data_IF_936510851787
#
_entry.id   IF_936510851787
#
_cell.length_a   1.000
_cell.length_b   1.000
_cell.length_c   1.000
_cell.angle_alpha   90.00
_cell.angle_beta   90.00
_cell.angle_gamma   90.00
#
_symmetry.space_group_name_H-M   'P 1'
#
loop_
_entity.id
_entity.type
_entity.pdbx_description
1 polymer ?
#
# COMPACT_ATOMS: atom_id res chain seq x y z
N UNK A 1 -5.68 -5.16 16.55
CA UNK A 1 -6.97 -5.51 15.87
C UNK A 1 -6.52 -5.14 14.44
N UNK A 2 -8.10 -6.31 13.75
CA UNK A 2 -7.94 -5.72 11.71
C UNK A 2 -8.78 -5.70 11.26
N UNK A 3 -8.88 -4.16 10.40
CA UNK A 3 -10.16 -3.66 9.85
C UNK A 3 -10.01 -4.05 8.72
N UNK A 4 -10.65 -4.88 7.96
CA UNK A 4 -11.17 -4.94 6.51
C UNK A 4 -12.14 -3.84 5.85
N UNK A 5 -10.93 -3.48 5.26
CA UNK A 5 -11.93 -2.16 4.04
C UNK A 5 -12.92 -2.44 2.72
N UNK A 6 -13.39 -1.61 2.55
CA UNK A 6 -13.95 -1.86 1.62
C UNK A 6 -13.04 -1.06 0.31
N UNK A 7 -12.91 -1.13 -1.18
CA UNK A 7 -11.89 -0.43 -2.15
C UNK A 7 -12.55 1.25 -1.72
N UNK A 8 -10.68 1.45 -1.33
CA UNK A 8 -11.14 3.01 -1.23
C UNK A 8 -11.11 3.91 -2.94
N UNK A 9 -11.88 4.74 -2.67
CA UNK A 9 -11.60 5.20 -4.36
C UNK A 9 -11.86 6.81 -4.35
N UNK A 10 -11.34 7.41 -5.21
CA UNK A 10 -11.76 9.09 -5.10
C UNK A 10 -10.80 9.48 -4.12
N UNK A 11 -11.94 10.39 -3.15
CA UNK A 11 -11.27 11.10 -1.95
C UNK A 11 -11.03 9.99 -1.21
N UNK A 12 -11.42 9.07 -0.87
CA UNK A 12 -11.52 7.72 0.34
C UNK A 12 -10.37 7.37 0.18
N UNK A 13 -9.74 7.17 -1.06
CA UNK A 13 -8.65 6.96 -1.24
C UNK A 13 -7.47 7.72 -0.68
N UNK A 14 -7.63 9.36 -1.40
CA UNK A 14 -6.46 10.01 -1.08
C UNK A 14 -6.54 10.06 0.58
N UNK A 15 -7.41 9.98 0.97
CA UNK A 15 -7.90 10.42 2.82
C UNK A 15 -6.92 9.29 3.38
N UNK A 16 -7.13 7.72 2.58
CA UNK A 16 -6.36 6.82 3.45
C UNK A 16 -5.19 6.95 3.40
N UNK A 17 -4.88 7.15 2.03
CA UNK A 17 -3.34 7.52 1.65
C UNK A 17 -2.64 8.78 2.27
N UNK A 18 -2.99 9.79 3.00
CA UNK A 18 -2.82 10.84 3.57
C UNK A 18 -2.22 10.04 5.35
N UNK A 19 -3.88 9.80 5.44
CA UNK A 19 -3.57 8.84 6.67
C UNK A 19 -2.29 7.73 7.05
N UNK A 20 -2.24 7.09 5.94
CA UNK A 20 -0.83 6.18 6.12
C UNK A 20 0.41 7.24 5.97
N UNK A 21 0.76 7.60 5.25
CA UNK A 21 1.69 8.73 5.47
C UNK A 21 2.18 9.55 6.74
N UNK A 22 1.01 9.85 7.29
CA UNK A 22 0.96 10.47 8.81
C UNK A 22 1.14 9.72 9.79
N UNK A 23 1.22 7.61 9.63
CA UNK A 23 1.15 7.39 10.48
C UNK A 23 2.21 6.19 10.47
N UNK A 24 2.42 6.18 9.15
CA UNK A 24 3.96 5.08 8.37
C UNK A 24 5.25 5.63 8.37
N UNK A 25 6.25 4.80 8.40
CA UNK A 25 7.64 5.73 8.28
C UNK A 25 8.25 5.14 7.11
N UNK A 26 7.65 3.64 6.31
CA UNK A 26 7.98 3.09 5.51
C UNK A 26 6.74 2.56 4.43
N UNK A 27 6.69 2.84 3.02
CA UNK A 27 6.00 2.07 1.97
C UNK A 27 6.37 1.16 1.38
N UNK A 28 5.89 0.34 0.53
CA UNK A 28 6.35 -0.95 0.07
C UNK A 28 5.33 -1.54 -1.88
N UNK A 29 5.93 -1.35 -2.96
CA UNK A 29 5.34 -2.68 -3.62
C UNK A 29 6.31 -3.35 -4.72
N UNK A 30 5.31 -4.17 -5.06
CA UNK A 30 5.90 -5.82 -5.92
C UNK A 30 6.47 -5.18 -7.06
N UNK A 31 7.43 -6.06 -7.99
CA UNK A 31 6.98 -6.06 -8.94
C UNK A 31 7.46 -7.86 -9.18
N UNK A 32 6.49 -8.35 -9.72
CA UNK A 32 6.40 -9.82 -10.30
C UNK A 32 7.52 -9.64 -11.53
N UNK A 33 8.26 -10.76 -11.26
CA UNK A 33 9.15 -11.54 -12.80
C UNK A 33 8.65 -12.10 -13.80
N UNK A 34 7.13 -12.62 -13.20
CA UNK A 34 6.48 -13.31 -14.43
C UNK A 34 5.49 -12.38 -15.26
N UNK A 35 5.67 -11.08 -14.33
CA UNK A 35 4.26 -10.21 -14.90
C UNK A 35 5.30 -9.10 -15.94
N UNK A 36 4.59 -8.54 -16.99
CA UNK A 36 4.64 -7.71 -17.94
C UNK A 36 3.86 -6.40 -17.15
N UNK A 37 5.44 -5.29 -17.17
CA UNK A 37 4.97 -3.91 -16.98
C UNK A 37 4.99 -3.24 -17.93
N UNK A 38 3.96 -1.97 -18.29
CA UNK A 38 3.95 -0.46 -18.96
C UNK A 38 5.66 -0.01 -18.10
N UNK A 39 5.52 0.65 -19.20
CA UNK A 39 6.82 1.69 -18.73
C UNK A 39 6.33 2.54 -17.69
N UNK A 40 5.13 2.46 -17.22
CA UNK A 40 4.84 3.41 -15.75
C UNK A 40 5.62 2.90 -14.91
N UNK A 41 5.68 1.93 -14.83
CA UNK A 41 6.15 1.16 -13.15
C UNK A 41 7.83 1.84 -13.25
N UNK A 42 8.57 1.92 -14.43
CA UNK A 42 10.10 2.66 -14.43
C UNK A 42 9.79 3.99 -14.23
N UNK A 43 8.80 4.60 -14.76
CA UNK A 43 8.40 5.69 -13.75
C UNK A 43 8.25 6.11 -12.79
N UNK A 44 7.02 5.25 -12.01
CA UNK A 44 7.40 5.38 -10.76
C UNK A 44 8.46 5.27 -9.81
N UNK A 45 8.97 4.11 -9.89
CA UNK A 45 10.58 4.11 -9.58
C UNK A 45 11.15 5.15 -9.37
N UNK A 46 11.28 5.73 -10.46
CA UNK A 46 12.12 7.30 -10.95
C UNK A 46 11.74 8.22 -10.42
N UNK A 47 10.31 8.74 -10.31
CA UNK A 47 9.88 9.47 -9.40
C UNK A 47 9.77 9.26 -7.54
N UNK A 48 9.64 7.86 -7.31
CA UNK A 48 10.06 7.65 -6.01
C UNK A 48 11.68 7.47 -5.71
N UNK A 49 12.60 8.02 -6.42
CA UNK A 49 14.19 7.96 -6.31
C UNK A 49 14.67 8.08 -4.95
N UNK A 50 14.53 9.32 -4.73
CA UNK A 50 14.70 10.28 -3.58
C UNK A 50 14.17 9.72 -2.06
N UNK A 51 13.43 8.77 -2.50
CA UNK A 51 12.83 8.00 -0.84
C UNK A 51 13.16 6.34 -0.91
N UNK A 52 14.37 6.35 -1.73
CA UNK A 52 14.34 4.52 -2.13
C UNK A 52 15.42 4.27 -1.25
N UNK A 53 15.01 2.87 -0.45
CA UNK A 53 15.50 2.54 0.28
C UNK A 53 16.62 1.31 -0.11
N UNK A 54 15.81 0.10 -0.31
CA UNK A 54 16.32 -0.73 -0.92
C UNK A 54 15.29 -1.42 -1.88
N UNK A 55 15.91 -2.70 -2.42
CA UNK A 55 14.85 -3.51 -2.58
C UNK A 55 15.34 -5.08 -2.78
N UNK A 56 14.79 -6.35 -2.67
CA UNK A 56 15.03 -7.95 -1.96
C UNK A 56 13.99 -8.49 -2.87
N UNK A 57 14.63 -9.68 -3.22
CA UNK A 57 14.18 -10.68 -3.70
C UNK A 57 13.40 -11.52 -3.09
N UNK A 58 12.13 -11.68 -2.98
CA UNK A 58 11.50 -12.45 -1.57
C UNK A 58 10.59 -13.12 -1.89
N UNK A 59 10.14 -13.93 -1.68
CA UNK A 59 8.80 -14.96 -1.35
C UNK A 59 7.56 -14.39 -0.17
N UNK A 60 7.83 -13.35 0.13
CA UNK A 60 6.84 -13.39 1.22
C UNK A 60 6.65 -11.56 1.26
N UNK A 61 5.42 -11.06 1.51
CA UNK A 61 5.06 -9.16 1.23
C UNK A 61 4.00 -9.26 2.16
N UNK A 62 3.57 -7.95 3.00
CA UNK A 62 2.34 -8.18 3.45
C UNK A 62 1.29 -8.33 2.86
N UNK A 63 0.19 -9.47 3.41
CA UNK A 63 -0.74 -9.77 3.05
C UNK A 63 -0.63 -11.28 1.80
N UNK A 64 0.87 -11.16 1.58
CA UNK A 64 1.38 -12.77 0.14
C UNK A 64 2.52 -13.52 0.51
N UNK A 65 2.06 -14.62 0.49
CA UNK A 65 3.38 -15.83 0.23
C UNK A 65 2.64 -15.96 -1.14
N UNK A 66 4.22 -15.79 -1.93
CA UNK A 66 4.11 -16.45 -3.47
C UNK A 66 5.23 -17.01 -4.04
N UNK A 67 5.06 -18.34 -5.05
CA UNK A 67 5.89 -19.11 -5.43
C UNK A 67 5.62 -18.53 -6.89
N UNK A 68 6.70 -18.36 -7.89
CA UNK A 68 7.70 -18.00 -7.85
C UNK A 68 7.94 -16.68 -6.41
N UNK A 69 9.34 -16.10 -6.47
CA UNK A 69 9.65 -14.82 -5.81
C UNK A 69 9.33 -14.07 -6.34
N UNK A 70 9.55 -12.20 -6.09
CA UNK A 70 9.18 -11.44 -6.48
C UNK A 70 10.41 -10.30 -6.17
N UNK A 71 10.55 -8.87 -6.51
CA UNK A 71 11.14 -8.11 -6.31
C UNK A 71 10.58 -7.37 -5.08
N UNK A 72 10.61 -6.95 -4.26
CA UNK A 72 9.58 -5.79 -3.35
C UNK A 72 10.32 -5.05 -3.02
N UNK A 73 10.03 -3.57 -3.27
CA UNK A 73 10.86 -2.01 -3.13
C UNK A 73 10.15 -1.23 -2.00
N UNK A 74 11.03 -1.02 -1.32
CA UNK A 74 11.13 -0.42 -0.15
C UNK A 74 11.44 1.08 -0.14
N UNK A 75 10.73 2.07 0.52
CA UNK A 75 10.50 3.30 0.25
C UNK A 75 10.04 3.78 1.63
N UNK A 76 10.70 5.52 2.02
CA UNK A 76 10.73 6.09 3.15
C UNK A 76 9.08 6.82 2.99
N UNK A 77 8.53 6.99 3.81
CA UNK A 77 7.56 8.38 3.61
C UNK A 77 8.27 9.46 3.68
N UNK A 78 7.62 10.24 2.88
CA UNK A 78 7.96 11.68 2.67
C UNK A 78 6.79 12.36 2.07
N UNK A 79 7.19 14.12 1.84
CA UNK A 79 5.45 14.96 1.79
C UNK A 79 5.71 14.60 -0.09
N UNK A 80 7.19 14.09 -0.51
CA UNK A 80 7.46 14.22 -1.66
C UNK A 80 6.91 12.61 -2.47
N UNK A 81 6.81 11.53 -1.66
CA UNK A 81 6.24 10.34 -2.33
C UNK A 81 4.97 10.54 -1.85
N UNK A 82 4.29 11.18 -0.98
CA UNK A 82 3.05 11.47 -0.49
C UNK A 82 2.05 12.16 -1.52
N UNK A 83 2.50 12.83 -1.92
CA UNK A 83 2.06 13.88 -3.31
C UNK A 83 2.07 12.98 -4.46
N UNK A 84 2.96 12.12 -4.93
CA UNK A 84 2.91 11.36 -6.13
C UNK A 84 2.42 10.02 -5.93
N UNK A 85 2.22 9.45 -4.35
CA UNK A 85 1.07 8.27 -4.45
C UNK A 85 -0.27 8.67 -4.54
N UNK A 86 -0.90 10.16 -3.73
CA UNK A 86 -1.95 10.12 -3.96
C UNK A 86 -2.68 10.62 -5.32
N UNK A 87 -1.69 11.38 -6.11
CA UNK A 87 -1.81 11.81 -7.46
C UNK A 87 -2.02 10.39 -8.71
N UNK A 88 -0.64 9.44 -8.55
CA UNK A 88 -0.44 8.19 -9.77
C UNK A 88 -1.92 7.76 -10.13
N UNK A 89 -2.53 7.57 -9.25
CA UNK A 89 -4.20 6.76 -9.40
C UNK A 89 -5.36 7.26 -8.33
N UNK A 90 -6.42 7.04 -8.33
CA UNK A 90 -7.74 7.16 -7.61
C UNK A 90 -8.15 5.49 -7.04
N UNK A 91 -7.86 4.97 -6.88
CA UNK A 91 -7.92 3.27 -6.32
C UNK A 91 -6.87 2.91 -5.85
N UNK A 92 -6.81 2.41 -4.76
CA UNK A 92 -5.81 1.39 -3.68
C UNK A 92 -5.32 -0.42 -4.53
N UNK A 93 -7.15 -0.34 -5.32
CA UNK A 93 -6.36 -1.92 -6.05
C UNK A 93 -6.23 -1.39 -7.47
N UNK A 94 -6.13 -0.43 -7.66
CA UNK A 94 -5.62 -0.06 -9.27
C UNK A 94 -3.45 0.02 -9.35
N UNK A 95 -3.18 -0.55 -7.67
CA UNK A 95 -1.89 -0.88 -7.87
C UNK A 95 -1.49 -2.52 -7.95
N UNK A 96 -1.67 -2.58 -9.40
CA UNK A 96 -1.66 -4.10 -10.14
C UNK A 96 -0.71 -4.00 -11.25
N UNK A 97 -0.33 -4.92 -11.98
CA UNK A 97 0.22 -4.92 -13.03
C UNK A 97 -0.62 -4.81 -14.51
N UNK A 98 -0.47 -4.39 -15.52
CA UNK A 98 0.57 -4.07 -15.86
C UNK A 98 0.77 -2.30 -15.82
N UNK A 99 -0.31 -1.78 -15.04
CA UNK A 99 -0.06 -0.52 -15.18
C UNK A 99 0.51 0.17 -14.27
N UNK A 100 0.85 -0.18 -12.66
CA UNK A 100 1.55 0.28 -12.00
C UNK A 100 1.77 -1.25 -11.10
N UNK A 101 3.17 -0.44 -10.06
CA UNK A 101 3.38 -2.13 -8.89
C UNK A 101 2.51 -2.78 -8.54
N UNK A 102 2.90 -4.09 -7.98
CA UNK A 102 1.35 -4.58 -7.23
C UNK A 102 1.78 -4.30 -6.09
N UNK A 103 0.44 -3.91 -5.29
CA UNK A 103 0.20 -4.28 -3.64
C UNK A 103 0.96 -3.61 -2.94
N UNK A 104 0.36 -2.38 -2.98
CA UNK A 104 1.21 -0.49 -2.22
C UNK A 104 1.17 -1.40 -1.38
N UNK A 105 1.62 -1.31 0.00
CA UNK A 105 1.37 -1.39 1.73
C UNK A 105 2.29 -0.52 2.10
N UNK A 106 1.71 -0.43 3.83
CA UNK A 106 2.63 0.71 4.05
C UNK A 106 3.01 -0.20 5.71
N UNK A 107 3.89 0.11 6.29
CA UNK A 107 4.72 -0.16 7.82
C UNK A 107 5.14 0.55 8.40
N UNK A 108 4.19 0.26 9.96
CA UNK A 108 4.66 1.68 11.08
C UNK A 108 5.62 0.59 12.25
N UNK A 109 7.14 1.06 11.78
CA UNK A 109 8.43 0.28 11.80
C UNK A 109 8.07 -0.73 11.26
N UNK A 110 8.60 -1.84 12.15
CA UNK A 110 8.86 -2.69 11.06
C UNK A 110 7.47 -3.51 11.04
N UNK A 111 6.15 -3.31 11.51
CA UNK A 111 4.54 -4.08 11.78
C UNK A 111 4.41 -3.85 10.54
N UNK A 112 3.33 -4.30 10.17
CA UNK A 112 2.36 -4.15 8.65
C UNK A 112 1.00 -3.24 9.20
N UNK A 113 1.03 -2.27 8.21
CA UNK A 113 0.09 -1.29 8.79
C UNK A 113 -1.15 -1.24 7.91
N UNK A 114 -1.33 -1.17 6.04
CA UNK A 114 -1.99 -1.03 5.21
C UNK A 114 -1.47 -2.21 4.60
N UNK A 115 -2.60 -3.22 4.53
CA UNK A 115 -2.26 -4.30 3.80
C UNK A 115 -2.62 -4.36 2.20
N UNK A 116 -2.29 -4.68 1.33
CA UNK A 116 -3.23 -4.22 0.20
C UNK A 116 -2.88 -5.60 -0.74
N UNK A 117 -3.77 -6.37 -1.29
CA UNK A 117 -3.63 -7.36 -2.09
C UNK A 117 -4.54 -7.04 -3.49
N UNK A 118 -3.61 -6.38 -4.41
CA UNK A 118 -4.75 -5.51 -4.92
C UNK A 118 -5.40 -6.71 -6.58
N UNK A 119 -4.64 -7.68 -6.68
CA UNK A 119 -5.29 -8.36 -7.83
C UNK A 119 -6.29 -9.52 -7.04
N UNK A 120 -6.43 -9.63 -5.73
CA UNK A 120 -7.58 -10.56 -5.06
C UNK A 120 -8.19 -9.23 -4.50
N UNK A 121 -8.41 -8.00 -4.60
CA UNK A 121 -9.37 -6.92 -4.31
C UNK A 121 -9.62 -7.48 -2.73
N UNK A 122 -8.50 -7.25 -2.10
CA UNK A 122 -8.59 -7.50 -0.61
C UNK A 122 -7.71 -6.23 0.21
N UNK A 123 -8.31 -5.41 1.37
CA UNK A 123 -7.32 -4.37 1.77
C UNK A 123 -8.10 -4.53 3.34
N UNK A 124 -6.65 -4.16 4.34
CA UNK A 124 -7.35 -4.06 5.80
C UNK A 124 -5.87 -3.33 6.29
N UNK A 125 -6.49 -2.92 7.62
CA UNK A 125 -5.95 -2.11 8.56
C UNK A 125 -5.08 -2.90 9.73
N UNK A 126 -4.06 -3.26 9.81
CA UNK A 126 -3.51 -3.74 11.18
C UNK A 126 -3.05 -2.70 12.57
N UNK A 127 -3.89 -2.25 13.59
CA UNK A 127 -3.53 -1.55 14.72
C UNK A 127 -4.01 -2.09 15.75
N UNK A 128 -3.65 -1.67 16.61
CA UNK A 128 -4.02 -1.70 18.25
C UNK A 128 -3.94 -0.71 18.80
N UNK A 129 -3.88 0.81 17.68
CA UNK A 129 -4.40 2.15 18.23
C UNK A 129 -6.25 2.23 18.16
N UNK A 130 -6.69 2.63 18.82
CA UNK A 130 -8.29 3.15 18.98
C UNK A 130 -8.15 4.35 18.72
N UNK A 131 -7.06 5.01 19.05
CA UNK A 131 -7.21 6.63 17.65
C UNK A 131 -7.27 6.67 16.44
N UNK A 132 -5.92 5.43 15.51
CA UNK A 132 -6.31 5.38 14.41
C UNK A 132 -7.31 4.64 13.73
N UNK A 133 -8.39 3.61 14.56
CA UNK A 133 -9.34 2.97 14.41
C UNK A 133 -10.99 4.42 14.52
N UNK A 134 -10.54 5.61 15.56
CA UNK A 134 -11.45 6.90 14.83
C UNK A 134 -11.31 6.94 14.26
N UNK A 135 -9.76 7.65 14.04
CA UNK A 135 -9.62 8.14 12.84
C UNK A 135 -10.26 7.66 11.37
N UNK A 136 -9.96 6.24 11.08
CA UNK A 136 -10.35 5.63 9.63
C UNK A 136 -11.95 5.01 9.84
N UNK A 137 -12.58 5.42 11.14
CA UNK A 137 -14.17 5.96 10.89
C UNK A 137 -14.79 7.40 10.76
N UNK A 138 -13.89 8.21 9.91
CA UNK A 138 -14.31 9.18 9.99
C UNK A 138 -13.74 9.38 7.97
N UNK A 139 -13.59 8.57 7.27
CA UNK A 139 -13.74 8.04 6.13
C UNK A 139 -14.87 6.79 5.65
N UNK A 140 -15.72 7.98 5.26
CA UNK A 140 -16.96 7.01 5.46
C UNK A 140 -17.13 6.19 4.47
N UNK A 141 -17.79 4.95 4.51
CA UNK A 141 -18.49 3.80 4.18
C UNK A 141 -16.73 3.05 3.71
N UNK A 142 -15.82 3.21 4.50
CA UNK A 142 -14.11 2.35 4.32
C UNK A 142 -13.91 1.16 4.78
N UNK A 143 -14.72 1.36 6.34
CA UNK A 143 -14.59 0.07 7.25
C UNK A 143 -15.41 -0.99 6.16
N UNK A 144 -15.78 -1.83 5.92
CA UNK A 144 -16.51 -3.15 5.57
C UNK A 144 -16.93 -3.89 6.85
N UNK A 145 -15.11 -4.46 8.08
CA UNK A 145 -15.26 -4.95 9.11
C UNK A 145 -14.22 -4.82 10.43
N UNK A 146 -14.82 -5.03 11.30
CA UNK A 146 -13.78 -4.92 12.38
C UNK A 146 -13.78 -6.32 13.14
N UNK A 147 -12.47 -7.01 12.75
CA UNK A 147 -12.21 -8.31 13.69
C UNK A 147 -11.06 -7.96 15.01
N UNK A 148 -11.77 -8.19 16.04
CA UNK A 148 -11.17 -8.35 17.43
C UNK A 148 -10.20 -9.77 17.82
N UNK A 149 -8.87 -9.51 18.25
CA UNK A 149 -8.94 -10.85 18.53
C UNK A 149 -8.91 -11.22 19.67
#
# INVERSE_FOLDING_TARGET
MRVLLNEPIGEDYRSLIQFAFDVCDTFLFIKHSQRSYNQSFDKVVRELESDFIYCKEQNQWPGTISVPTAMVYYFHTSEKSKGIIKNITDSLFNWNAPNLPDDLCFLKGDKQWLVNTSHERLCDIITESESELEQLKTINGLIYRIVKK
#
